data_IF_468605885500
#
_entry.id   IF_468605885500
#
_cell.length_a   1.000
_cell.length_b   1.000
_cell.length_c   1.000
_cell.angle_alpha   90.00
_cell.angle_beta   90.00
_cell.angle_gamma   90.00
#
_symmetry.space_group_name_H-M   'P 1'
#
loop_
_entity.id
_entity.type
_entity.pdbx_description
1 polymer ?
#
# COMPACT_ATOMS: atom_id res chain seq x y z
N UNK A 1 9.22 -3.02 10.98
CA UNK A 1 8.17 -4.29 11.08
C UNK A 1 6.90 -3.70 10.41
N UNK A 2 5.97 -4.40 9.68
CA UNK A 2 4.01 -4.47 9.95
C UNK A 2 3.64 -4.61 11.04
N UNK A 3 2.17 -4.06 11.02
CA UNK A 3 1.14 -4.11 11.62
C UNK A 3 0.69 -5.52 11.75
N UNK A 4 0.17 -6.25 12.51
CA UNK A 4 -0.55 -7.75 12.39
C UNK A 4 -1.35 -7.52 11.43
N UNK A 5 -1.82 -8.50 10.79
CA UNK A 5 -2.22 -8.91 9.51
C UNK A 5 -2.29 -7.95 8.11
N UNK A 6 -1.05 -7.72 8.50
CA UNK A 6 -0.35 -6.73 7.43
C UNK A 6 0.48 -7.29 6.34
N UNK A 7 0.46 -7.67 5.72
CA UNK A 7 1.57 -7.86 4.81
C UNK A 7 2.18 -8.18 3.50
N UNK A 8 3.57 -7.46 2.85
CA UNK A 8 4.05 -7.64 1.61
C UNK A 8 3.58 -8.91 0.74
N UNK A 9 2.70 -8.86 -0.81
CA UNK A 9 2.34 -10.04 -1.65
C UNK A 9 3.33 -9.33 -3.22
N UNK A 10 3.48 -10.66 -3.81
CA UNK A 10 4.28 -10.30 -4.82
C UNK A 10 2.73 -9.58 -6.02
N UNK A 11 2.88 -8.52 -6.69
CA UNK A 11 1.88 -7.89 -7.39
C UNK A 11 2.10 -7.96 -9.00
N UNK A 12 2.06 -8.17 -10.27
CA UNK A 12 2.76 -7.96 -11.38
C UNK A 12 4.50 -7.43 -11.31
N UNK A 13 4.58 -6.40 -11.56
CA UNK A 13 6.12 -5.78 -11.88
C UNK A 13 6.18 -5.26 -10.58
N UNK A 14 6.01 -5.57 -9.48
CA UNK A 14 5.97 -5.16 -7.68
C UNK A 14 5.69 -5.57 -6.83
N UNK A 15 5.88 -5.71 -5.22
CA UNK A 15 5.57 -5.69 -4.39
C UNK A 15 4.01 -4.63 -4.04
N UNK A 16 3.23 -5.52 -3.72
CA UNK A 16 2.02 -5.19 -2.98
C UNK A 16 1.76 -5.09 -1.27
N UNK A 17 1.26 -4.00 -0.67
CA UNK A 17 0.85 -4.10 0.17
C UNK A 17 -0.73 -4.67 0.77
N UNK A 18 -0.32 -5.45 1.42
CA UNK A 18 -2.32 -6.14 1.84
C UNK A 18 -2.93 -5.77 3.20
N UNK A 19 -3.84 -5.56 3.46
CA UNK A 19 -4.47 -5.64 4.74
C UNK A 19 -5.29 -6.93 4.63
N UNK A 20 -5.31 -8.05 5.64
CA UNK A 20 -5.94 -9.15 5.26
C UNK A 20 -6.23 -9.39 3.98
N UNK A 21 -7.51 -9.63 3.22
CA UNK A 21 -7.85 -9.60 1.46
C UNK A 21 -7.68 -8.26 0.76
N UNK A 22 -7.52 -6.93 1.47
CA UNK A 22 -7.63 -5.78 0.87
C UNK A 22 -6.43 -5.34 0.53
N UNK A 23 -5.85 -4.91 -0.91
CA UNK A 23 -4.65 -4.26 -1.47
C UNK A 23 -4.93 -2.62 -1.29
N UNK A 24 -3.75 -2.40 -0.13
CA UNK A 24 -3.39 -0.97 0.46
C UNK A 24 -2.89 -0.14 -0.65
N UNK A 25 -1.77 -0.39 -1.00
CA UNK A 25 -0.49 -0.26 -1.82
C UNK A 25 -0.16 -0.87 -2.99
N UNK A 26 0.54 -0.39 -3.95
CA UNK A 26 1.12 -1.05 -4.97
C UNK A 26 2.18 -0.51 -5.46
N UNK A 27 3.38 -1.02 -5.35
CA UNK A 27 4.43 -0.80 -6.11
C UNK A 27 5.01 -1.11 -7.17
N UNK A 28 5.44 0.07 -8.26
CA UNK A 28 5.70 -0.19 -9.20
C UNK A 28 6.92 0.26 -9.68
N UNK A 29 7.94 -0.18 -10.73
CA UNK A 29 8.96 0.09 -10.80
C UNK A 29 9.00 1.31 -12.11
N UNK A 30 9.31 2.29 -12.27
CA UNK A 30 9.56 2.89 -13.79
C UNK A 30 11.12 2.77 -14.29
N UNK A 31 10.94 3.44 -15.36
CA UNK A 31 12.12 3.72 -15.61
C UNK A 31 13.43 4.14 -15.07
N UNK A 32 13.29 5.18 -14.51
CA UNK A 32 13.82 6.58 -13.21
C UNK A 32 13.83 6.25 -11.88
N UNK A 33 12.80 5.11 -11.10
CA UNK A 33 12.30 5.30 -10.11
C UNK A 33 11.40 4.23 -9.55
N UNK A 34 10.10 4.81 -8.24
CA UNK A 34 9.64 3.82 -7.69
C UNK A 34 8.18 4.47 -8.11
N UNK A 35 7.13 4.18 -8.12
CA UNK A 35 5.73 4.52 -7.87
C UNK A 35 5.20 3.81 -7.20
N UNK A 36 4.19 4.24 -5.91
CA UNK A 36 3.35 3.63 -5.08
C UNK A 36 2.39 4.14 -5.64
N UNK A 37 1.28 3.48 -5.62
CA UNK A 37 -0.39 4.06 -5.72
C UNK A 37 -0.90 3.33 -4.56
N UNK A 38 -1.64 4.22 -4.04
CA UNK A 38 -2.38 3.97 -2.97
C UNK A 38 -3.78 4.26 -3.00
N UNK A 39 -4.31 2.32 -3.31
CA UNK A 39 -5.26 2.49 -3.70
C UNK A 39 -6.86 2.89 -2.84
N UNK A 40 -6.75 2.88 -2.06
CA UNK A 40 -7.96 3.59 -1.10
C UNK A 40 -8.09 4.83 -1.16
N UNK A 41 -6.81 5.48 -1.82
CA UNK A 41 -6.65 7.25 -1.54
C UNK A 41 -6.37 8.17 -3.40
N UNK A 42 -6.34 7.09 -3.84
CA UNK A 42 -6.91 7.83 -5.32
C UNK A 42 -5.17 8.80 -5.30
N UNK A 43 -4.15 8.30 -4.84
CA UNK A 43 -2.95 9.23 -4.78
C UNK A 43 -1.67 8.42 -5.05
N UNK A 44 -0.79 8.71 -6.01
CA UNK A 44 0.53 8.38 -5.93
C UNK A 44 1.44 8.63 -5.53
N UNK A 45 2.79 8.60 -5.00
CA UNK A 45 4.05 8.83 -4.48
C UNK A 45 4.50 8.29 -5.41
N UNK A 46 6.15 8.97 -5.42
CA UNK A 46 7.43 8.92 -6.25
C UNK A 46 8.76 8.39 -5.56
N UNK A 47 9.52 7.54 -6.01
CA UNK A 47 10.78 7.19 -4.85
C UNK A 47 11.66 7.05 -6.03
N UNK A 48 12.93 7.34 -5.85
CA UNK A 48 14.23 6.98 -6.68
C UNK A 48 14.46 5.20 -6.13
N UNK A 49 14.11 4.15 -5.55
CA UNK A 49 14.33 3.24 -5.14
C UNK A 49 13.08 2.50 -4.31
N UNK A 50 13.79 1.22 -4.59
CA UNK A 50 12.29 0.18 -4.41
C UNK A 50 12.25 0.69 -2.61
N UNK A 51 13.64 0.12 -2.10
CA UNK A 51 13.96 0.00 -0.51
C UNK A 51 13.29 1.16 -0.15
N UNK A 52 13.39 2.53 -0.70
CA UNK A 52 13.11 3.53 0.24
C UNK A 52 11.00 3.92 -0.20
N UNK A 53 10.83 3.33 -1.13
CA UNK A 53 9.57 3.39 -1.14
C UNK A 53 8.66 2.25 -0.36
N UNK A 54 9.80 0.97 -0.08
CA UNK A 54 8.94 -0.18 1.06
C UNK A 54 8.65 0.71 2.27
N UNK A 55 10.11 0.87 2.96
CA UNK A 55 9.98 1.90 4.15
C UNK A 55 8.97 2.51 4.25
N UNK A 56 8.96 3.82 3.64
CA UNK A 56 7.53 4.66 3.23
C UNK A 56 5.95 4.36 3.72
N UNK A 57 5.85 3.09 2.71
CA UNK A 57 4.65 2.55 2.91
C UNK A 57 4.79 1.62 4.21
N UNK A 58 5.88 1.37 4.62
CA UNK A 58 5.86 0.28 5.77
C UNK A 58 5.51 1.57 7.16
N UNK A 59 6.41 2.65 7.20
CA UNK A 59 6.32 3.75 7.78
C UNK A 59 4.66 4.37 7.69
N UNK A 60 4.00 4.77 6.80
CA UNK A 60 2.55 4.47 6.51
C UNK A 60 1.53 4.08 7.26
N UNK A 61 1.72 2.89 7.20
CA UNK A 61 0.99 1.63 7.59
C UNK A 61 1.04 1.93 8.98
N UNK A 62 1.80 1.73 9.74
CA UNK A 62 2.31 1.72 11.22
C UNK A 62 1.60 2.87 11.50
N UNK A 63 1.57 4.15 10.73
CA UNK A 63 1.56 5.56 11.25
C UNK A 63 0.06 5.67 11.47
N UNK A 64 -0.69 4.73 10.46
CA UNK A 64 -2.52 5.07 9.85
C UNK A 64 -2.83 3.25 10.48
N UNK A 65 -2.22 2.69 10.96
CA UNK A 65 -2.65 1.30 11.18
C UNK A 65 -4.27 1.50 11.48
N UNK A 66 -4.75 1.95 12.81
CA UNK A 66 -6.23 1.79 13.20
C UNK A 66 -7.46 2.53 11.90
N UNK A 67 -7.07 3.84 11.16
CA UNK A 67 -7.61 4.42 10.43
C UNK A 67 -7.85 2.91 9.26
N UNK A 68 -6.41 2.90 8.74
CA UNK A 68 -6.59 1.56 7.50
C UNK A 68 -7.86 0.10 8.39
N UNK A 69 -7.70 -0.06 9.31
CA UNK A 69 -8.58 -1.25 10.05
C UNK A 69 -10.05 -0.67 9.91
N UNK A 70 -9.96 0.23 10.28
CA UNK A 70 -11.85 1.04 10.07
C UNK A 70 -12.32 1.22 8.32
N UNK A 71 -11.64 1.34 7.94
CA UNK A 71 -11.53 1.40 6.62
C UNK A 71 -11.40 0.08 5.76
N UNK A 72 -11.07 -0.78 6.14
CA UNK A 72 -10.96 -2.41 5.18
C UNK A 72 -12.09 -3.44 5.85
N UNK A 73 -12.64 -2.56 7.17
CA UNK A 73 -14.05 -3.47 8.00
C UNK A 73 -14.96 -2.91 7.41
N UNK A 74 -15.14 -2.22 6.52
CA UNK A 74 -16.12 -1.16 6.39
C UNK A 74 -16.59 -2.04 4.66
N UNK A 75 -17.86 -2.18 4.40
CA UNK A 75 -18.61 -2.90 3.61
C UNK A 75 -18.25 -2.38 1.90
N UNK A 76 -17.35 -2.94 1.27
CA UNK A 76 -17.13 -1.66 -0.08
C UNK A 76 -18.18 -1.49 -0.63
N UNK A 77 -18.97 -0.27 -0.45
CA UNK A 77 -20.30 0.72 -1.17
C UNK A 77 -19.77 0.83 -2.30
N UNK A 78 -19.60 -0.23 -3.86
CA UNK A 78 -19.80 0.25 -4.86
C UNK A 78 -20.79 1.51 -5.38
N UNK A 79 -20.43 2.73 -5.56
CA UNK A 79 -21.13 3.76 -5.86
C UNK A 79 -21.12 3.66 -7.27
N UNK A 80 -21.83 3.48 -7.91
CA UNK A 80 -22.27 2.88 -9.65
C UNK A 80 -22.35 4.26 -9.87
#
# INVERSE_FOLDING_TARGET
MLPEGFDWRPYLNGPALYARDRMLAVLSRLTDGWRIDFVLYRRSEFFASEATAIRYVTAWACKWETRIRKEVAAPVVLGW
#
